data_IF_380574182223
#
_entry.id   IF_380574182223
#
_cell.length_a   1.000
_cell.length_b   1.000
_cell.length_c   1.000
_cell.angle_alpha   90.00
_cell.angle_beta   90.00
_cell.angle_gamma   90.00
#
_symmetry.space_group_name_H-M   'P 1'
#
loop_
_entity.id
_entity.type
_entity.pdbx_description
1 polymer ?
#
# COMPACT_ATOMS: atom_id res chain seq x y z
N UNK A 1 -96.37 29.66 24.56
CA UNK A 1 -95.87 28.72 23.42
C UNK A 1 -95.10 29.01 22.71
N UNK A 2 -93.28 29.10 22.66
CA UNK A 2 -92.53 29.01 21.70
C UNK A 2 -91.32 27.99 21.43
N UNK A 3 -91.63 26.90 20.97
CA UNK A 3 -90.74 25.85 21.16
C UNK A 3 -88.78 26.64 20.25
N UNK A 4 -87.77 25.75 20.88
CA UNK A 4 -86.54 26.85 20.57
C UNK A 4 -86.16 25.34 19.57
N UNK A 5 -86.00 25.79 18.02
CA UNK A 5 -85.12 24.49 17.50
C UNK A 5 -83.94 24.96 17.61
N UNK A 6 -82.85 23.41 17.80
CA UNK A 6 -81.66 23.51 18.52
C UNK A 6 -80.60 23.52 17.08
N UNK A 7 -79.28 24.39 17.05
CA UNK A 7 -78.63 23.63 15.47
C UNK A 7 -77.99 22.80 15.44
N UNK A 8 -78.33 21.74 14.27
CA UNK A 8 -77.69 20.83 13.68
C UNK A 8 -76.36 20.45 13.61
N UNK A 9 -75.24 20.02 14.27
CA UNK A 9 -74.03 20.11 14.14
C UNK A 9 -73.70 18.72 12.82
N UNK A 10 -73.37 19.81 11.85
CA UNK A 10 -72.80 18.98 10.60
C UNK A 10 -71.51 17.97 11.14
N UNK A 11 -71.37 16.58 10.91
CA UNK A 11 -70.71 15.84 11.16
C UNK A 11 -69.33 15.79 9.52
N UNK A 12 -68.08 15.86 10.26
CA UNK A 12 -67.15 15.85 9.31
C UNK A 12 -67.16 14.41 8.44
N UNK A 13 -66.66 14.54 6.89
CA UNK A 13 -67.40 13.56 5.94
C UNK A 13 -66.00 12.88 5.63
N UNK A 14 -65.55 11.58 5.61
CA UNK A 14 -64.92 10.26 5.63
C UNK A 14 -63.66 10.88 4.73
N UNK A 15 -63.78 11.67 3.98
CA UNK A 15 -62.84 11.76 2.83
C UNK A 15 -61.73 12.98 3.41
N UNK A 16 -62.62 14.15 4.75
CA UNK A 16 -61.14 14.45 5.01
C UNK A 16 -60.04 14.06 6.52
N UNK A 17 -60.95 12.59 7.24
CA UNK A 17 -59.94 11.76 7.82
C UNK A 17 -59.23 10.80 7.42
N UNK A 18 -59.80 10.46 5.98
CA UNK A 18 -58.64 9.76 5.13
C UNK A 18 -57.21 10.45 4.83
N UNK A 19 -57.51 11.83 4.17
CA UNK A 19 -56.24 12.82 4.04
C UNK A 19 -55.77 13.14 4.99
N UNK A 20 -56.06 13.62 6.48
CA UNK A 20 -55.15 13.34 7.51
C UNK A 20 -54.38 12.52 8.29
N UNK A 21 -55.16 11.08 7.99
CA UNK A 21 -54.24 10.03 8.55
C UNK A 21 -53.42 10.04 7.12
N UNK A 22 -53.51 10.13 6.16
CA UNK A 22 -52.34 9.83 5.50
C UNK A 22 -51.48 10.90 5.33
N UNK A 23 -51.71 11.98 5.81
CA UNK A 23 -50.15 12.95 6.43
C UNK A 23 -49.76 12.70 7.59
N UNK A 24 -50.55 11.75 8.71
CA UNK A 24 -49.75 11.49 9.97
C UNK A 24 -48.82 10.22 9.17
N UNK A 25 -49.18 9.72 8.64
CA UNK A 25 -48.35 8.35 8.08
C UNK A 25 -46.79 8.74 7.44
N UNK A 26 -47.08 9.50 6.67
CA UNK A 26 -45.73 10.35 5.63
C UNK A 26 -45.15 11.13 6.87
N UNK A 27 -45.65 11.78 7.82
CA UNK A 27 -44.87 11.97 8.75
C UNK A 27 -44.49 11.00 9.77
N UNK A 28 -45.12 10.41 9.81
CA UNK A 28 -43.92 9.03 10.97
C UNK A 28 -43.07 8.32 9.80
N UNK A 29 -43.21 8.21 8.73
CA UNK A 29 -42.39 8.08 8.17
C UNK A 29 -41.04 8.61 7.87
N UNK A 30 -41.14 9.76 7.41
CA UNK A 30 -40.25 10.56 7.35
C UNK A 30 -39.48 10.66 8.42
N UNK A 31 -39.93 11.00 10.00
CA UNK A 31 -39.70 10.88 11.17
C UNK A 31 -38.38 9.42 11.23
N UNK A 32 -39.50 8.48 10.65
CA UNK A 32 -38.57 6.70 10.56
C UNK A 32 -37.38 6.73 10.01
N UNK A 33 -37.33 7.46 8.44
CA UNK A 33 -36.02 7.97 7.87
C UNK A 33 -35.10 9.09 8.25
N UNK A 34 -35.53 9.74 8.54
CA UNK A 34 -34.43 10.94 9.53
C UNK A 34 -34.14 10.01 11.05
N UNK A 35 -34.61 9.02 11.95
CA UNK A 35 -33.99 8.80 12.91
C UNK A 35 -33.12 7.91 12.13
N UNK A 36 -33.21 6.74 11.07
CA UNK A 36 -32.36 5.59 10.25
C UNK A 36 -31.39 6.30 9.55
N UNK A 37 -31.47 8.02 9.45
CA UNK A 37 -29.95 8.33 8.50
C UNK A 37 -29.67 9.22 9.95
N UNK A 38 -29.75 9.72 10.60
CA UNK A 38 -29.44 10.43 11.86
C UNK A 38 -29.01 9.35 13.16
N UNK A 39 -29.22 7.94 13.23
CA UNK A 39 -28.66 6.62 13.97
C UNK A 39 -27.35 6.25 13.06
N UNK A 40 -27.07 6.64 11.79
CA UNK A 40 -26.11 6.31 11.39
C UNK A 40 -24.75 6.04 12.13
N UNK A 41 -24.48 6.62 13.30
CA UNK A 41 -23.62 5.96 14.41
C UNK A 41 -23.84 5.30 15.60
N UNK A 42 -24.47 4.21 15.40
CA UNK A 42 -24.13 3.16 16.32
C UNK A 42 -23.91 1.90 15.91
N UNK A 43 -22.50 1.70 16.57
CA UNK A 43 -21.28 0.16 15.94
C UNK A 43 -20.24 1.15 15.79
N UNK A 44 -19.31 0.75 17.42
CA UNK A 44 -17.80 0.19 17.46
C UNK A 44 -16.89 0.93 16.20
N UNK A 45 -16.12 2.07 16.81
CA UNK A 45 -14.71 2.27 15.76
C UNK A 45 -14.14 1.72 15.42
N UNK A 46 -13.60 0.49 16.33
CA UNK A 46 -12.77 -0.43 15.96
C UNK A 46 -13.22 -1.62 14.75
N UNK A 47 -14.70 -1.60 14.83
CA UNK A 47 -15.07 -3.07 13.94
C UNK A 47 -15.29 -2.13 12.12
N UNK A 48 -15.22 -1.05 12.07
CA UNK A 48 -15.52 -0.07 10.93
C UNK A 48 -14.20 0.21 10.41
N UNK A 49 -12.94 0.27 11.34
CA UNK A 49 -11.17 0.65 10.85
C UNK A 49 -11.06 -0.99 10.02
N UNK A 50 -11.72 -2.36 10.70
CA UNK A 50 -11.03 -3.92 9.99
C UNK A 50 -11.85 -3.87 8.84
N UNK A 51 -13.20 -3.69 9.24
CA UNK A 51 -14.13 -4.07 7.78
C UNK A 51 -13.72 -2.69 6.43
N UNK A 52 -13.34 -1.82 6.92
CA UNK A 52 -12.65 -0.56 6.14
C UNK A 52 -11.48 -1.12 5.10
N UNK A 53 -10.54 -1.67 6.23
CA UNK A 53 -9.32 -2.64 5.83
C UNK A 53 -9.50 -3.56 5.14
N UNK A 54 -10.63 -4.33 5.24
CA UNK A 54 -10.67 -5.45 4.53
C UNK A 54 -11.46 -4.93 2.91
N UNK A 55 -12.72 -4.34 3.13
CA UNK A 55 -13.30 -3.97 1.83
C UNK A 55 -13.24 -2.84 1.33
N UNK A 56 -12.11 -1.82 1.82
CA UNK A 56 -11.81 -0.95 1.04
C UNK A 56 -9.90 -1.50 0.24
N UNK A 57 -9.58 -2.41 0.62
CA UNK A 57 -8.17 -2.68 -0.22
C UNK A 57 -9.04 -3.33 -1.31
N UNK A 58 -8.60 -2.82 -1.86
CA UNK A 58 -8.89 -3.59 -3.30
C UNK A 58 -7.59 -4.85 -2.83
N UNK A 59 -7.48 -5.92 -2.58
CA UNK A 59 -6.94 -7.01 -3.04
C UNK A 59 -6.97 -6.90 -4.49
N UNK A 60 -6.92 -6.54 -5.34
CA UNK A 60 -6.74 -6.70 -6.99
C UNK A 60 -5.31 -5.83 -7.20
N UNK A 61 -4.69 -6.94 -7.65
CA UNK A 61 -3.61 -7.10 -8.91
C UNK A 61 -3.98 -5.46 -8.88
N UNK A 62 -3.50 -4.31 -8.53
CA UNK A 62 -2.78 -3.19 -9.04
C UNK A 62 -2.12 -3.25 -10.48
N UNK A 63 -3.11 -2.47 -11.59
CA UNK A 63 -3.45 -2.68 -12.80
C UNK A 63 -1.85 -2.62 -13.65
N UNK A 64 -0.67 -3.04 -13.91
CA UNK A 64 0.41 -1.80 -14.15
C UNK A 64 0.15 -1.60 -15.52
N UNK A 65 0.30 0.06 -15.46
CA UNK A 65 -0.24 1.36 -17.09
C UNK A 65 0.73 1.36 -17.33
N UNK A 66 1.11 1.47 -18.48
CA UNK A 66 2.35 1.94 -19.42
C UNK A 66 2.92 3.47 -19.34
N UNK A 67 2.46 3.98 -18.32
CA UNK A 67 2.98 5.55 -17.62
C UNK A 67 3.82 4.95 -16.33
N UNK A 68 3.78 3.29 -15.96
CA UNK A 68 4.39 3.24 -14.74
C UNK A 68 6.02 3.30 -14.42
N UNK A 69 6.94 3.88 -13.41
CA UNK A 69 7.97 3.75 -13.73
C UNK A 69 9.04 3.29 -12.77
N UNK A 70 9.83 2.72 -12.94
CA UNK A 70 10.16 2.21 -11.49
C UNK A 70 11.82 2.36 -10.89
N UNK A 71 11.78 2.16 -9.96
CA UNK A 71 13.11 2.08 -9.30
C UNK A 71 13.65 0.89 -8.35
N UNK A 72 14.43 0.73 -9.19
CA UNK A 72 15.25 -0.77 -8.82
C UNK A 72 16.21 -0.52 -7.54
N UNK A 73 16.12 -1.20 -6.98
CA UNK A 73 17.65 -0.99 -5.69
C UNK A 73 18.54 -2.10 -5.78
N UNK A 74 18.60 -2.71 -6.58
CA UNK A 74 19.26 -4.11 -6.57
C UNK A 74 18.74 -5.51 -5.98
N UNK A 75 19.23 -7.15 -6.18
CA UNK A 75 18.89 -8.21 -5.76
C UNK A 75 18.34 -8.17 -4.13
N UNK A 76 19.06 -7.70 -3.54
CA UNK A 76 19.75 -7.31 -2.20
C UNK A 76 19.64 -6.33 -1.50
N UNK A 77 18.64 -6.46 -0.62
CA UNK A 77 18.97 -5.01 0.21
C UNK A 77 19.82 -4.69 1.36
N UNK A 78 21.02 -4.11 0.70
CA UNK A 78 22.37 -3.96 1.72
C UNK A 78 22.63 -4.85 2.02
N UNK A 79 23.04 -6.44 1.50
CA UNK A 79 23.96 -7.38 1.88
C UNK A 79 24.56 -7.61 0.64
N UNK A 80 25.87 -8.31 0.80
CA UNK A 80 26.49 -8.35 -0.29
C UNK A 80 26.26 -9.87 -0.39
N UNK A 81 25.58 -10.76 0.28
CA UNK A 81 25.65 -12.18 -0.08
C UNK A 81 26.69 -13.16 0.29
N UNK A 82 27.48 -13.13 -0.49
CA UNK A 82 28.70 -14.28 -0.37
C UNK A 82 29.40 -14.01 0.60
N UNK A 83 30.04 -12.66 0.94
CA UNK A 83 30.87 -12.25 1.87
C UNK A 83 29.64 -11.24 3.24
N UNK A 84 28.86 -12.01 3.87
CA UNK A 84 27.36 -11.77 4.68
C UNK A 84 27.96 -11.10 5.89
N UNK A 85 29.24 -11.57 6.76
CA UNK A 85 29.79 -11.23 7.62
C UNK A 85 30.55 -9.58 7.38
N UNK A 86 30.64 -9.17 6.18
CA UNK A 86 30.78 -7.39 6.27
C UNK A 86 29.31 -6.99 5.95
N UNK A 87 28.30 -7.28 5.89
CA UNK A 87 26.96 -6.67 5.72
C UNK A 87 27.11 -6.05 7.61
N UNK A 88 25.89 -5.01 7.43
CA UNK A 88 26.90 -4.15 9.50
C UNK A 88 24.86 -4.43 9.80
N UNK A 89 24.60 -5.61 9.59
CA UNK A 89 23.72 -6.32 10.27
C UNK A 89 22.13 -6.32 9.87
N UNK A 90 21.09 -6.61 10.22
CA UNK A 90 19.35 -7.06 9.76
C UNK A 90 19.35 -5.40 9.97
N UNK A 91 19.43 -4.53 11.14
CA UNK A 91 18.65 -3.35 11.49
C UNK A 91 19.51 -2.30 9.95
N UNK A 92 20.43 -2.42 9.57
CA UNK A 92 20.88 -2.04 8.55
C UNK A 92 20.56 -1.86 7.25
N UNK A 93 20.04 -3.34 6.89
CA UNK A 93 19.00 -4.18 5.96
C UNK A 93 17.78 -2.98 6.16
N UNK A 94 16.92 -3.56 7.09
CA UNK A 94 15.60 -2.86 7.59
C UNK A 94 15.91 -1.29 6.88
N UNK A 95 16.69 -0.41 7.42
CA UNK A 95 16.68 0.82 7.46
C UNK A 95 17.32 1.53 6.38
N UNK A 96 17.70 0.29 4.82
CA UNK A 96 18.10 0.63 3.74
C UNK A 96 16.71 0.42 2.77
N UNK A 97 16.08 -0.39 3.47
CA UNK A 97 14.63 -0.89 2.79
C UNK A 97 13.68 0.38 3.20
N UNK A 98 13.70 0.97 4.37
CA UNK A 98 13.03 2.55 4.42
C UNK A 98 13.44 3.53 3.63
N UNK A 99 14.76 3.51 3.48
CA UNK A 99 15.11 4.11 2.45
C UNK A 99 14.74 4.30 0.84
N UNK A 100 14.69 2.91 0.70
CA UNK A 100 14.45 2.22 -0.77
C UNK A 100 13.01 2.86 -1.10
N UNK A 101 12.04 2.37 -0.02
CA UNK A 101 10.76 3.01 0.22
C UNK A 101 10.07 4.49 -0.05
N UNK A 102 11.19 4.98 1.04
CA UNK A 102 10.96 6.42 0.82
C UNK A 102 11.05 7.24 -0.34
N UNK A 103 12.25 6.68 -1.34
CA UNK A 103 12.86 7.53 -1.99
C UNK A 103 12.06 6.43 -3.72
N UNK A 104 11.45 5.85 -3.21
CA UNK A 104 10.29 5.35 -4.60
C UNK A 104 9.35 6.27 -4.45
N UNK A 105 8.39 6.47 -2.74
CA UNK A 105 8.05 7.41 -2.83
C UNK A 105 8.30 8.88 -3.31
N UNK A 106 8.82 9.39 -2.71
CA UNK A 106 9.64 10.87 -3.59
C UNK A 106 9.49 10.91 -4.96
N UNK A 107 10.01 9.94 -5.85
CA UNK A 107 10.12 9.90 -7.15
C UNK A 107 9.24 9.59 -7.88
N UNK A 108 7.85 9.37 -6.98
CA UNK A 108 6.32 8.61 -7.29
C UNK A 108 6.49 7.33 -8.43
N UNK A 109 7.49 7.03 -8.21
CA UNK A 109 7.73 5.28 -8.57
C UNK A 109 7.42 4.07 -8.09
N UNK A 110 6.89 3.30 -8.84
CA UNK A 110 7.21 1.50 -8.20
C UNK A 110 8.66 1.22 -7.87
N UNK A 111 8.57 0.58 -6.52
CA UNK A 111 9.45 -0.22 -6.28
C UNK A 111 9.44 -1.42 -6.18
N UNK A 112 10.92 -1.96 -6.86
CA UNK A 112 11.06 -2.72 -7.41
C UNK A 112 12.04 -3.40 -5.92
N UNK A 113 11.64 -3.91 -5.15
CA UNK A 113 11.74 -4.89 -4.17
C UNK A 113 12.11 -6.30 -4.14
N UNK A 114 13.33 -6.41 -3.63
CA UNK A 114 14.35 -7.84 -3.80
C UNK A 114 13.22 -9.13 -3.23
N UNK A 115 13.60 -9.99 -3.91
CA UNK A 115 12.02 -11.39 -3.33
C UNK A 115 12.92 -11.77 -1.92
N UNK A 116 13.97 -11.86 -1.54
CA UNK A 116 14.84 -11.72 -0.11
C UNK A 116 15.46 -11.01 0.21
N UNK A 117 15.46 -11.00 2.08
CA UNK A 117 15.89 -10.69 2.35
C UNK A 117 17.07 -11.72 3.55
N UNK A 118 18.18 -10.79 4.00
CA UNK A 118 19.53 -11.93 4.65
C UNK A 118 18.82 -11.84 6.36
N UNK A 119 18.63 -13.27 6.89
CA UNK A 119 18.16 -13.40 8.12
C UNK A 119 19.38 -14.14 8.77
N UNK A 120 20.51 -14.37 8.00
CA UNK A 120 21.44 -14.76 8.66
C UNK A 120 22.00 -14.42 10.22
N UNK A 121 21.65 -15.79 11.31
CA UNK A 121 22.22 -15.26 12.82
C UNK A 121 23.51 -14.81 12.53
N UNK A 122 24.52 -14.73 12.02
CA UNK A 122 25.72 -13.58 11.66
C UNK A 122 25.72 -12.67 11.97
N UNK A 123 24.51 -12.16 11.95
CA UNK A 123 24.13 -10.27 11.75
C UNK A 123 24.37 -10.16 13.35
N UNK A 124 23.46 -11.16 13.94
CA UNK A 124 23.52 -11.10 16.08
C UNK A 124 24.73 -11.20 16.28
N UNK A 125 25.44 -11.73 15.93
CA UNK A 125 27.11 -11.99 16.73
C UNK A 125 28.41 -10.81 16.16
N UNK A 126 27.63 -9.75 15.39
CA UNK A 126 28.75 -8.88 15.14
C UNK A 126 29.19 -7.88 16.28
N UNK A 127 28.50 -8.08 17.56
CA UNK A 127 28.74 -7.66 18.66
C UNK A 127 29.72 -8.88 19.55
N UNK A 128 29.54 -10.18 19.27
CA UNK A 128 30.66 -10.96 20.11
C UNK A 128 31.79 -11.51 19.21
N UNK A 129 32.86 -11.20 19.34
CA UNK A 129 34.00 -11.52 18.93
C UNK A 129 34.75 -12.88 18.40
N UNK A 130 35.17 -12.65 17.23
CA UNK A 130 36.32 -13.78 17.19
C UNK A 130 35.31 -15.46 16.69
N UNK A 131 35.23 -15.46 15.58
CA UNK A 131 35.62 -16.68 14.73
C UNK A 131 35.54 -16.91 13.02
N UNK A 132 37.00 -17.09 12.48
CA UNK A 132 37.02 -17.98 11.42
C UNK A 132 36.29 -18.00 10.54
N UNK A 133 36.72 -17.72 8.84
CA UNK A 133 36.41 -17.96 7.48
C UNK A 133 35.51 -19.20 7.33
N UNK A 134 34.60 -18.97 7.61
CA UNK A 134 33.34 -19.91 6.61
C UNK A 134 32.95 -19.09 5.04
N UNK A 135 33.36 -18.76 4.34
CA UNK A 135 33.47 -18.16 3.03
C UNK A 135 31.61 -18.42 2.59
N UNK A 136 30.42 -17.63 2.63
CA UNK A 136 29.25 -18.18 2.75
C UNK A 136 29.02 -18.26 0.95
N UNK A 137 28.77 -19.32 0.53
CA UNK A 137 28.53 -19.64 -0.42
C UNK A 137 26.81 -19.34 -0.97
N UNK A 138 26.69 -18.87 -2.40
CA UNK A 138 25.26 -18.86 -2.83
C UNK A 138 24.70 -20.01 -2.02
N UNK A 139 24.54 -21.02 -1.75
CA UNK A 139 23.85 -21.81 -0.99
C UNK A 139 23.44 -21.62 0.56
N UNK A 140 24.52 -21.18 1.10
CA UNK A 140 24.56 -20.37 2.22
C UNK A 140 23.53 -19.21 2.36
N UNK A 141 23.50 -18.74 1.52
CA UNK A 141 22.71 -17.56 1.23
C UNK A 141 21.56 -18.04 1.38
N UNK A 142 21.17 -19.17 0.29
CA UNK A 142 19.49 -19.47 -0.03
C UNK A 142 19.12 -19.94 1.67
N UNK A 143 19.71 -20.68 2.02
CA UNK A 143 19.65 -21.41 3.98
C UNK A 143 19.21 -20.21 4.69
N UNK A 144 19.99 -18.79 4.74
CA UNK A 144 19.75 -17.87 5.08
C UNK A 144 19.61 -16.66 5.10
N UNK A 145 18.44 -16.57 4.01
CA UNK A 145 17.57 -15.09 3.40
C UNK A 145 16.10 -16.03 3.62
N UNK A 146 15.37 -15.52 3.61
CA UNK A 146 13.62 -14.94 4.06
C UNK A 146 12.96 -14.57 3.11
N UNK A 147 11.91 -14.82 2.26
CA UNK A 147 11.34 -14.18 1.08
C UNK A 147 10.73 -12.94 1.59
N UNK A 148 10.35 -11.71 1.23
CA UNK A 148 10.19 -10.27 1.80
C UNK A 148 8.56 -10.79 1.53
N UNK A 149 7.68 -11.35 0.94
CA UNK A 149 6.37 -11.74 0.99
C UNK A 149 6.02 -12.64 2.76
N UNK A 150 7.18 -13.21 3.25
CA UNK A 150 7.25 -14.03 4.42
C UNK A 150 7.46 -12.70 5.54
N UNK A 151 8.10 -11.93 5.47
CA UNK A 151 8.66 -10.45 6.44
C UNK A 151 8.04 -9.76 6.41
N UNK A 152 6.96 -9.04 5.35
CA UNK A 152 6.25 -8.08 5.34
C UNK A 152 5.10 -8.52 4.43
N UNK A 153 4.17 -8.27 4.63
CA UNK A 153 2.77 -7.87 3.94
C UNK A 153 3.20 -6.50 2.92
N UNK A 154 3.21 -7.28 1.70
CA UNK A 154 3.11 -6.64 0.71
C UNK A 154 2.12 -5.31 -0.20
N UNK A 155 0.95 -6.39 0.12
CA UNK A 155 -0.19 -5.54 -0.12
C UNK A 155 -0.22 -3.86 0.64
N UNK A 156 -0.22 -4.72 2.06
CA UNK A 156 -0.24 -3.56 3.11
C UNK A 156 0.93 -2.02 2.89
N UNK A 157 1.86 -2.71 2.55
CA UNK A 157 2.95 -1.34 1.78
C UNK A 157 2.89 -0.98 0.86
N UNK A 158 1.94 -1.49 -0.55
CA UNK A 158 1.39 -1.29 -1.95
C UNK A 158 0.24 -0.63 -1.44
N UNK A 159 -0.64 -0.16 -0.56
CA UNK A 159 -1.55 0.88 -0.54
C UNK A 159 -0.83 2.15 -0.43
N UNK A 160 -0.07 2.03 -0.24
CA UNK A 160 0.97 3.85 0.18
C UNK A 160 2.24 3.78 -0.75
N UNK A 161 2.82 2.75 -1.50
CA UNK A 161 3.82 3.03 -2.18
C UNK A 161 3.81 1.71 -3.13
N UNK A 162 3.69 1.87 -4.19
CA UNK A 162 3.47 0.67 -5.40
C UNK A 162 4.78 -0.17 -5.02
N UNK A 163 4.73 -1.64 -4.96
CA UNK A 163 5.84 -2.49 -4.70
C UNK A 163 5.55 -3.58 -5.96
N UNK A 164 6.71 -4.15 -6.16
CA UNK A 164 6.48 -5.46 -6.78
C UNK A 164 8.12 -6.16 -6.41
N UNK A 165 7.47 -7.33 -6.43
CA UNK A 165 8.99 -8.12 -6.59
C UNK A 165 9.95 -8.38 -7.39
N UNK A 166 11.28 -8.44 -7.63
CA UNK A 166 12.19 -8.60 -8.79
C UNK A 166 12.51 -10.01 -9.05
N UNK A 167 11.40 -11.14 -8.75
CA UNK A 167 10.91 -11.85 -9.19
C UNK A 167 9.52 -12.19 -9.88
N UNK A 168 9.01 -11.40 -9.84
CA UNK A 168 7.93 -11.53 -10.37
C UNK A 168 7.38 -11.18 -12.08
N UNK A 169 6.67 -12.03 -12.67
CA UNK A 169 6.59 -11.99 -13.82
C UNK A 169 6.46 -10.35 -14.52
N UNK A 170 5.43 -9.59 -13.85
CA UNK A 170 5.69 -8.32 -14.08
C UNK A 170 7.33 -7.65 -14.45
N UNK A 171 8.11 -7.83 -13.20
CA UNK A 171 9.51 -7.05 -13.26
C UNK A 171 10.53 -7.73 -14.46
N UNK A 172 10.09 -9.49 -15.15
CA UNK A 172 10.79 -9.61 -15.96
C UNK A 172 10.22 -8.85 -17.45
N UNK A 173 8.99 -8.45 -17.70
CA UNK A 173 8.45 -8.11 -18.39
C UNK A 173 8.93 -6.29 -18.72
N UNK A 174 9.30 -6.04 -17.18
CA UNK A 174 9.60 -4.22 -17.84
C UNK A 174 10.72 -4.57 -17.97
N UNK A 175 11.67 -5.19 -17.03
CA UNK A 175 12.99 -5.57 -18.03
C UNK A 175 13.29 -5.79 -19.55
N UNK A 176 12.11 -6.81 -20.28
CA UNK A 176 12.54 -7.38 -21.04
C UNK A 176 12.14 -5.72 -22.01
N UNK A 177 11.26 -4.88 -21.37
CA UNK A 177 10.35 -3.78 -22.33
C UNK A 177 11.86 -2.60 -21.92
N UNK A 178 12.93 -2.67 -21.25
CA UNK A 178 13.45 -1.22 -21.00
C UNK A 178 14.42 -1.79 -21.73
N UNK A 179 14.86 -3.22 -21.99
CA UNK A 179 16.28 -3.05 -23.29
C UNK A 179 15.34 -2.84 -24.84
N UNK A 180 14.22 -2.37 -24.90
CA UNK A 180 13.61 -2.34 -25.78
C UNK A 180 13.61 -0.85 -26.17
N UNK A 181 13.73 -0.16 -25.19
CA UNK A 181 13.72 1.42 -25.43
C UNK A 181 15.03 2.31 -24.61
N UNK A 182 16.13 1.44 -25.06
CA UNK A 182 17.85 1.97 -25.41
C UNK A 182 17.75 2.66 -24.24
N UNK A 183 18.34 4.30 -24.46
CA UNK A 183 18.51 5.18 -23.49
C UNK A 183 17.25 5.84 -23.00
N UNK A 184 16.26 5.03 -22.80
CA UNK A 184 14.89 5.80 -22.16
C UNK A 184 14.92 4.56 -20.77
N UNK A 185 15.55 3.28 -21.62
CA UNK A 185 14.95 2.37 -20.91
C UNK A 185 15.31 1.85 -19.37
N UNK A 186 16.65 2.32 -19.31
CA UNK A 186 17.36 2.31 -17.84
C UNK A 186 18.42 2.80 -18.06
N UNK A 187 18.71 3.47 -16.72
CA UNK A 187 19.77 4.21 -16.10
C UNK A 187 20.55 3.81 -14.80
N UNK A 188 21.99 3.40 -14.48
CA UNK A 188 22.51 3.46 -13.45
C UNK A 188 23.19 5.12 -12.77
N UNK A 189 22.76 5.25 -11.49
CA UNK A 189 22.47 6.16 -10.88
C UNK A 189 23.51 6.42 -9.81
N UNK A 190 24.85 6.22 -10.01
CA UNK A 190 25.58 6.09 -8.95
C UNK A 190 25.95 7.61 -8.70
N UNK A 191 26.16 8.19 -6.86
CA UNK A 191 26.43 9.45 -6.80
C UNK A 191 25.44 10.68 -7.03
N UNK A 192 24.32 9.95 -7.91
CA UNK A 192 22.63 10.81 -8.23
C UNK A 192 22.37 11.33 -7.14
N UNK A 193 22.30 12.59 -6.39
CA UNK A 193 20.91 13.29 -5.71
C UNK A 193 19.50 12.27 -5.47
N UNK A 194 19.00 12.57 -5.04
CA UNK A 194 16.78 11.92 -5.17
C UNK A 194 16.75 13.32 -5.89
N UNK A 195 17.12 14.66 -5.29
CA UNK A 195 16.53 15.98 -5.85
C UNK A 195 17.14 16.23 -7.93
N UNK A 196 18.24 15.83 -7.79
CA UNK A 196 18.46 15.25 -9.36
C UNK A 196 17.90 14.49 -9.94
N UNK A 197 17.51 13.11 -9.65
CA UNK A 197 16.54 12.40 -10.06
C UNK A 197 14.90 12.73 -10.50
N UNK A 198 14.55 14.01 -9.77
CA UNK A 198 13.25 14.56 -10.33
C UNK A 198 13.35 15.55 -11.51
N UNK A 199 14.89 15.50 -11.92
CA UNK A 199 14.93 16.57 -13.14
C UNK A 199 14.69 15.35 -14.79
N UNK A 200 14.65 16.34 -16.01
CA UNK A 200 14.10 15.82 -16.73
C UNK A 200 14.44 14.64 -18.01
N UNK A 201 15.57 14.74 -17.16
CA UNK A 201 16.63 13.37 -17.98
C UNK A 201 16.60 12.34 -17.16
N UNK A 202 16.15 11.96 -16.27
CA UNK A 202 16.46 10.82 -15.28
C UNK A 202 14.60 10.26 -15.07
N UNK A 203 14.09 11.53 -14.59
CA UNK A 203 12.30 11.42 -14.62
C UNK A 203 11.94 10.56 -15.69
N UNK A 204 11.79 10.61 -17.37
CA UNK A 204 11.57 10.49 -18.25
C UNK A 204 11.86 8.89 -18.43
N UNK A 205 13.07 8.32 -17.83
CA UNK A 205 13.63 6.60 -17.80
C UNK A 205 12.51 6.00 -17.07
N UNK A 206 12.19 5.03 -18.13
CA UNK A 206 11.67 3.92 -17.33
C UNK A 206 11.66 3.05 -15.97
N UNK A 207 13.27 2.89 -16.04
CA UNK A 207 13.97 2.24 -14.96
C UNK A 207 15.07 3.07 -14.25
N UNK A 208 15.07 3.45 -12.69
CA UNK A 208 16.03 4.21 -12.24
C UNK A 208 16.83 2.79 -11.39
N UNK A 209 18.39 2.75 -11.69
CA UNK A 209 18.73 1.32 -10.84
C UNK A 209 19.96 2.33 -10.28
N UNK A 210 19.70 2.04 -8.77
CA UNK A 210 19.92 2.31 -7.45
C UNK A 210 21.24 1.16 -6.62
N UNK A 211 21.38 0.32 -7.49
CA UNK A 211 22.24 -0.78 -6.87
C UNK A 211 23.34 -0.73 -6.63
N UNK A 212 24.11 0.15 -7.34
CA UNK A 212 25.90 1.02 -6.57
C UNK A 212 25.45 1.88 -5.80
N UNK A 213 24.46 2.56 -5.50
CA UNK A 213 24.72 3.62 -4.53
C UNK A 213 25.86 3.35 -3.34
N UNK A 214 26.69 4.08 -2.73
CA UNK A 214 26.94 3.48 -1.80
C UNK A 214 25.81 4.31 -0.44
N UNK A 215 25.04 5.00 -0.73
CA UNK A 215 23.65 4.96 0.24
C UNK A 215 22.53 3.79 0.14
N UNK A 216 22.94 2.70 -0.53
CA UNK A 216 21.80 1.51 -0.69
C UNK A 216 22.60 0.03 -0.42
N UNK A 217 23.86 0.63 0.18
CA UNK A 217 25.43 -0.21 0.82
C UNK A 217 25.72 0.18 2.53
#
# INVERSE_FOLDING_TARGET
MATMSKPQRTKPTSRSQRLVLLCVVIFACLLLLSSVISTGKLGLPYQQTLIDYFVRSPRGKREHTLSEKYLYWGNRIDCPGKNCETCAGLGHQESSLRCALEEAMFLNRTFVMPSGMCINPIHNKKGILNRSDNKTTEEGWVGSSCAMDSLYDIDLISEKIPVILDDSKTWHFVLSTSMKLEERGIAHVYGVSRHRLTQSHYSNLLIINRTASPLAW
#
